data_IF_450215497433
#
_entry.id   IF_450215497433
#
_cell.length_a   1.000
_cell.length_b   1.000
_cell.length_c   1.000
_cell.angle_alpha   90.00
_cell.angle_beta   90.00
_cell.angle_gamma   90.00
#
_symmetry.space_group_name_H-M   'P 1'
#
loop_
_entity.id
_entity.type
_entity.pdbx_description
1 polymer ?
#
# COMPACT_ATOMS: atom_id res chain seq x y z
N UNK A 1 39.03 -12.29 -53.09
CA UNK A 1 38.22 -12.78 -52.24
C UNK A 1 37.71 -12.84 -51.17
N UNK A 2 36.71 -11.55 -50.50
CA UNK A 2 37.08 -11.21 -49.56
C UNK A 2 35.20 -12.04 -48.57
N UNK A 3 35.55 -12.37 -47.62
CA UNK A 3 34.41 -12.90 -47.04
C UNK A 3 33.19 -11.70 -46.07
N UNK A 4 32.52 -11.86 -46.66
CA UNK A 4 31.74 -10.93 -45.65
C UNK A 4 30.57 -11.33 -45.10
N UNK A 5 30.65 -11.74 -43.63
CA UNK A 5 30.04 -12.07 -42.74
C UNK A 5 28.94 -10.76 -42.56
N UNK A 6 27.76 -10.82 -42.81
CA UNK A 6 27.10 -9.89 -42.58
C UNK A 6 26.46 -10.69 -41.15
N UNK A 7 26.76 -10.28 -40.24
CA UNK A 7 25.85 -10.53 -39.08
C UNK A 7 24.87 -9.96 -38.83
N UNK A 8 23.51 -10.25 -39.03
CA UNK A 8 21.74 -9.75 -38.61
C UNK A 8 22.45 -9.56 -37.20
N UNK A 9 21.75 -8.67 -37.18
CA UNK A 9 21.42 -8.03 -35.45
C UNK A 9 19.95 -8.44 -35.42
N UNK A 10 19.76 -9.34 -33.94
CA UNK A 10 18.50 -9.66 -33.29
C UNK A 10 18.35 -8.45 -32.58
N UNK A 11 16.48 -8.07 -33.15
CA UNK A 11 15.94 -7.05 -32.64
C UNK A 11 15.94 -7.83 -31.42
N UNK A 12 16.17 -7.13 -30.60
CA UNK A 12 16.13 -7.51 -28.75
C UNK A 12 14.99 -5.64 -28.65
N UNK A 13 14.02 -6.75 -28.29
CA UNK A 13 12.49 -6.17 -28.07
C UNK A 13 13.10 -5.45 -25.97
N UNK A 14 13.41 -4.37 -26.41
CA UNK A 14 13.65 -3.82 -25.05
C UNK A 14 11.15 -3.90 -24.75
N UNK A 15 11.34 -5.00 -23.71
CA UNK A 15 9.96 -4.78 -23.11
C UNK A 15 10.57 -3.90 -22.33
N UNK A 16 9.93 -2.76 -22.94
CA UNK A 16 9.24 -1.08 -21.84
C UNK A 16 8.79 -1.80 -20.18
N UNK A 17 10.00 -1.72 -19.53
CA UNK A 17 9.77 -2.30 -18.08
C UNK A 17 9.02 -0.98 -17.56
N UNK A 18 7.72 -1.14 -17.42
CA UNK A 18 6.72 -0.80 -17.23
C UNK A 18 7.21 0.36 -16.07
N UNK A 19 6.93 1.62 -16.22
CA UNK A 19 7.44 2.98 -15.38
C UNK A 19 6.46 2.17 -14.23
N UNK A 20 7.49 2.14 -12.74
CA UNK A 20 7.09 1.72 -11.73
C UNK A 20 6.33 3.19 -11.06
N UNK A 21 5.02 3.10 -11.26
CA UNK A 21 4.28 4.10 -10.88
C UNK A 21 4.77 4.89 -9.62
N UNK A 22 5.63 5.82 -9.22
CA UNK A 22 6.41 6.54 -8.14
C UNK A 22 4.74 6.81 -6.86
N UNK A 23 5.03 6.95 -6.02
CA UNK A 23 3.95 7.17 -5.07
C UNK A 23 4.57 7.71 -4.30
N UNK A 24 3.65 9.26 -3.80
CA UNK A 24 4.58 10.03 -2.92
C UNK A 24 4.19 10.08 -1.54
N UNK A 25 4.72 10.62 -0.58
CA UNK A 25 4.70 10.62 0.73
C UNK A 25 3.03 11.03 0.85
N UNK A 26 3.27 12.30 0.17
CA UNK A 26 1.51 13.31 0.23
C UNK A 26 0.31 12.84 -0.44
N UNK A 27 1.00 11.94 -1.54
CA UNK A 27 -0.32 10.98 -2.76
C UNK A 27 -0.70 10.04 -1.71
N UNK A 28 0.68 8.90 -0.68
CA UNK A 28 0.32 8.12 0.21
C UNK A 28 -0.65 8.50 1.00
N UNK A 29 -0.51 9.43 2.20
CA UNK A 29 -1.18 10.59 2.97
C UNK A 29 -2.38 10.71 2.48
N UNK A 30 -2.87 10.96 1.61
CA UNK A 30 -4.12 11.54 1.04
C UNK A 30 -4.17 10.16 0.67
N UNK A 31 -3.84 9.14 -0.11
CA UNK A 31 -4.96 7.87 -0.39
C UNK A 31 -5.24 7.21 1.27
N UNK A 32 -4.88 7.62 2.50
CA UNK A 32 -5.36 7.04 3.08
C UNK A 32 -5.99 7.45 4.36
N UNK A 33 -6.78 8.74 3.80
CA UNK A 33 -7.25 9.68 4.76
C UNK A 33 -8.64 9.48 3.69
N UNK A 34 -8.55 9.51 2.62
CA UNK A 34 -9.90 9.26 1.27
C UNK A 34 -9.97 7.34 2.04
N UNK A 35 -9.52 6.97 2.31
CA UNK A 35 -10.16 5.56 2.68
C UNK A 35 -10.57 5.36 4.00
N UNK A 36 -10.32 6.15 4.59
CA UNK A 36 -10.56 6.29 6.13
C UNK A 36 -12.30 6.88 6.09
N UNK A 37 -11.99 7.91 5.30
CA UNK A 37 -13.23 8.91 4.93
C UNK A 37 -14.43 7.80 4.46
N UNK A 38 -14.04 7.16 3.61
CA UNK A 38 -14.82 5.95 2.84
C UNK A 38 -14.89 4.80 4.01
N UNK A 39 -14.74 4.87 5.07
CA UNK A 39 -14.74 3.54 5.44
C UNK A 39 -15.68 4.50 6.93
N UNK A 40 -15.62 5.78 7.38
CA UNK A 40 -16.67 6.36 8.08
C UNK A 40 -18.03 6.29 6.88
N UNK A 41 -18.00 6.62 6.19
CA UNK A 41 -18.97 6.29 5.29
C UNK A 41 -19.89 5.22 4.94
N UNK A 42 -19.36 4.50 5.30
CA UNK A 42 -20.19 3.27 5.44
C UNK A 42 -19.72 2.50 3.90
N UNK A 43 -19.10 2.66 3.28
CA UNK A 43 -18.90 2.31 1.74
C UNK A 43 -18.20 1.44 1.24
N UNK A 44 -18.18 0.50 2.25
CA UNK A 44 -17.67 -1.24 2.41
C UNK A 44 -18.63 -1.87 2.09
N UNK A 45 -18.65 -2.89 1.59
CA UNK A 45 -19.46 -4.31 1.50
C UNK A 45 -19.64 -5.15 2.31
N UNK A 46 -20.78 -5.98 2.37
CA UNK A 46 -20.59 -7.21 3.84
C UNK A 46 -19.19 -7.78 4.08
N UNK A 47 -18.10 -7.99 2.63
CA UNK A 47 -16.93 -8.14 2.69
C UNK A 47 -15.93 -7.51 3.49
N UNK A 48 -16.40 -6.44 3.69
CA UNK A 48 -15.31 -5.55 4.34
C UNK A 48 -14.59 -4.62 3.39
N UNK A 49 -14.62 -5.04 2.22
CA UNK A 49 -13.65 -4.28 1.17
C UNK A 49 -14.46 -3.11 0.19
N UNK A 50 -13.85 -2.46 -0.30
CA UNK A 50 -14.36 -1.79 -1.09
C UNK A 50 -14.66 -1.94 -2.50
N UNK A 51 -15.80 -2.09 -3.24
CA UNK A 51 -16.37 -2.37 -4.72
C UNK A 51 -15.65 -1.29 -5.91
N UNK A 52 -14.97 -1.89 -6.92
CA UNK A 52 -13.98 -1.33 -7.83
C UNK A 52 -14.57 -0.16 -8.30
N UNK A 53 -15.85 0.10 -8.42
CA UNK A 53 -16.29 1.53 -8.97
C UNK A 53 -16.23 2.60 -7.65
N UNK A 54 -16.19 2.22 -6.27
CA UNK A 54 -16.12 2.99 -5.42
C UNK A 54 -14.74 3.29 -5.53
N UNK A 55 -13.77 2.59 -5.35
CA UNK A 55 -11.82 3.41 -5.56
C UNK A 55 -11.84 3.88 -6.76
N UNK A 56 -12.62 3.65 -8.05
CA UNK A 56 -12.38 4.42 -9.27
C UNK A 56 -12.64 5.86 -9.12
N UNK A 57 -14.38 6.16 -8.64
CA UNK A 57 -15.22 7.36 -8.38
C UNK A 57 -14.87 8.36 -6.88
N UNK A 58 -14.44 7.82 -6.53
CA UNK A 58 -14.45 8.13 -4.68
C UNK A 58 -12.98 8.30 -4.60
N UNK A 59 -12.21 7.32 -4.14
CA UNK A 59 -10.93 7.40 -3.98
C UNK A 59 -9.68 7.69 -4.92
N UNK A 60 -9.51 7.48 -6.04
CA UNK A 60 -8.92 7.28 -7.31
C UNK A 60 -9.06 8.83 -8.19
N UNK A 61 -10.21 9.24 -8.12
CA UNK A 61 -10.59 10.60 -8.97
C UNK A 61 -10.33 11.38 -8.21
N UNK A 62 -10.45 11.11 -6.68
CA UNK A 62 -10.39 12.58 -5.49
C UNK A 62 -8.82 12.75 -5.63
N UNK A 63 -7.61 11.34 -5.46
CA UNK A 63 -6.56 12.00 -5.26
C UNK A 63 -5.68 12.41 -6.71
N UNK A 64 -6.56 11.83 -7.78
CA UNK A 64 -6.15 12.23 -9.00
C UNK A 64 -6.06 13.77 -9.28
N UNK A 65 -7.78 14.23 -9.19
CA UNK A 65 -7.65 15.57 -8.91
C UNK A 65 -6.91 16.57 -8.17
N UNK A 66 -6.53 15.93 -6.97
CA UNK A 66 -5.86 16.84 -5.78
C UNK A 66 -4.53 16.70 -5.97
N UNK A 67 -3.77 15.77 -6.39
CA UNK A 67 -2.52 15.87 -6.65
C UNK A 67 -2.38 16.12 -8.42
N UNK A 68 -3.28 16.36 -9.18
CA UNK A 68 -2.51 16.18 -10.51
C UNK A 68 -2.38 15.38 -11.51
N UNK A 69 -2.06 13.75 -10.93
CA UNK A 69 -1.83 12.69 -10.96
C UNK A 69 -2.96 11.91 -11.58
N UNK A 70 -2.21 10.35 -12.41
CA UNK A 70 -3.16 9.76 -13.51
C UNK A 70 -3.18 8.56 -13.06
N UNK A 71 -3.22 7.86 -11.43
CA UNK A 71 -3.43 6.62 -10.76
C UNK A 71 -4.41 5.90 -11.36
N UNK A 72 -4.56 4.55 -11.62
CA UNK A 72 -5.68 3.99 -11.85
C UNK A 72 -5.25 2.37 -11.23
N UNK A 73 -6.95 1.90 -10.92
CA UNK A 73 -7.28 0.93 -9.95
C UNK A 73 -6.10 -0.28 -10.06
N UNK A 74 -5.16 -0.40 -10.77
CA UNK A 74 -3.89 -1.30 -11.18
C UNK A 74 -3.11 -0.58 -10.01
N UNK A 75 -2.84 0.76 -10.32
CA UNK A 75 -1.79 1.58 -9.19
C UNK A 75 -2.14 1.38 -8.00
N UNK A 76 -3.70 1.51 -7.58
CA UNK A 76 -4.14 1.59 -6.15
C UNK A 76 -3.54 0.21 -5.86
N UNK A 77 -4.48 -0.80 -6.80
CA UNK A 77 -4.01 -2.22 -6.10
C UNK A 77 -3.08 -2.92 -5.90
N UNK A 78 -1.89 -2.44 -6.88
CA UNK A 78 -0.39 -2.88 -6.63
C UNK A 78 -0.04 -2.01 -5.41
N UNK A 79 -0.41 -0.53 -5.20
CA UNK A 79 0.00 -0.32 -3.57
C UNK A 79 -0.71 -0.75 -2.56
N UNK A 80 -1.86 -1.17 -3.00
CA UNK A 80 -2.39 -2.18 -1.49
C UNK A 80 -2.03 -2.86 -1.12
N UNK A 81 -1.14 -3.96 -1.95
CA UNK A 81 -0.62 -5.31 -2.23
C UNK A 81 0.62 -4.97 -1.15
N UNK A 82 1.35 -3.96 -1.74
CA UNK A 82 2.62 -3.21 -0.99
C UNK A 82 2.74 -2.95 0.15
N UNK A 83 1.61 -1.93 0.48
CA UNK A 83 1.22 -1.68 1.80
C UNK A 83 0.94 -2.40 2.87
N UNK A 84 0.53 -3.60 2.81
CA UNK A 84 0.00 -4.97 3.52
C UNK A 84 1.23 -5.78 3.55
N UNK A 85 2.55 -6.03 2.67
CA UNK A 85 3.16 -6.44 2.12
C UNK A 85 4.12 -5.99 3.61
N UNK A 86 4.42 -4.28 3.52
CA UNK A 86 5.14 -3.68 4.18
C UNK A 86 5.08 -3.37 5.68
N UNK A 87 3.24 -3.70 6.18
CA UNK A 87 3.30 -3.79 7.38
C UNK A 87 2.99 -5.43 8.13
N UNK A 88 2.99 -6.78 7.35
CA UNK A 88 2.96 -7.70 7.59
C UNK A 88 4.61 -8.08 8.13
N UNK A 89 5.72 -7.59 6.97
CA UNK A 89 7.18 -7.94 7.52
C UNK A 89 7.74 -6.73 8.55
N UNK A 90 6.84 -5.45 9.09
CA UNK A 90 7.30 -5.33 10.07
C UNK A 90 6.27 -5.52 11.44
N UNK A 91 5.27 -5.73 11.45
CA UNK A 91 4.83 -6.82 12.09
C UNK A 91 5.48 -8.13 12.94
N UNK A 92 6.02 -8.80 11.48
CA UNK A 92 7.15 -9.87 11.62
C UNK A 92 8.45 -9.87 12.68
N UNK A 93 8.62 -8.22 11.87
CA UNK A 93 9.95 -7.72 12.70
C UNK A 93 9.42 -7.26 14.12
N UNK A 94 8.30 -6.98 14.64
CA UNK A 94 7.65 -6.88 15.86
C UNK A 94 7.71 -7.86 16.77
N UNK A 95 7.26 -9.14 16.39
CA UNK A 95 6.99 -10.08 16.71
C UNK A 95 8.59 -10.47 17.52
N UNK A 96 9.60 -10.45 16.75
CA UNK A 96 10.84 -10.61 17.46
C UNK A 96 11.45 -9.62 18.63
N UNK A 97 10.61 -8.51 18.70
CA UNK A 97 11.18 -7.16 19.55
C UNK A 97 10.81 -7.37 20.65
N UNK A 98 11.29 -7.17 21.73
CA UNK A 98 10.89 -7.05 22.96
C UNK A 98 10.00 -5.94 23.23
N UNK A 99 8.90 -6.22 24.36
CA UNK A 99 7.97 -5.24 24.74
C UNK A 99 6.82 -5.17 23.85
N UNK A 100 6.81 -5.39 22.91
CA UNK A 100 5.43 -6.36 21.42
C UNK A 100 5.23 -7.42 22.09
N UNK A 101 4.36 -7.80 22.09
CA UNK A 101 3.14 -9.13 22.29
C UNK A 101 2.30 -9.03 21.31
N UNK A 102 1.93 -10.39 21.05
CA UNK A 102 1.07 -10.54 19.82
C UNK A 102 0.11 -11.29 20.55
N UNK A 103 -1.26 -10.69 19.93
CA UNK A 103 -2.91 -11.42 20.45
C UNK A 103 -3.74 -11.79 19.23
N UNK A 104 -3.11 -13.64 18.93
CA UNK A 104 -3.38 -14.42 18.48
C UNK A 104 -5.06 -14.18 18.22
N UNK A 105 -5.81 -14.23 18.64
CA UNK A 105 -7.56 -13.83 18.98
C UNK A 105 -7.90 -12.49 18.04
N UNK A 106 -7.25 -11.60 18.30
CA UNK A 106 -7.20 -10.41 17.27
C UNK A 106 -6.71 -10.18 15.89
N UNK A 107 -5.30 -10.76 16.13
CA UNK A 107 -4.26 -11.07 14.99
C UNK A 107 -3.93 -9.66 14.77
N UNK A 108 -3.49 -8.62 16.21
CA UNK A 108 -3.15 -7.62 16.49
C UNK A 108 -1.64 -7.60 17.38
N UNK A 109 -0.43 -7.06 17.01
CA UNK A 109 0.28 -6.28 18.34
C UNK A 109 -0.32 -5.77 19.40
N UNK A 110 0.48 -6.14 20.48
CA UNK A 110 -0.20 -5.70 21.73
C UNK A 110 1.45 -4.66 22.13
N UNK A 111 1.28 -3.49 22.64
CA UNK A 111 2.40 -2.82 23.42
C UNK A 111 2.42 -1.54 24.23
N UNK A 112 2.89 -1.24 25.14
CA UNK A 112 2.70 0.22 25.75
C UNK A 112 2.69 1.14 24.31
N UNK A 113 1.94 2.20 25.17
CA UNK A 113 2.08 3.80 24.19
C UNK A 113 3.70 4.11 23.77
N UNK A 114 4.46 3.92 25.04
CA UNK A 114 5.58 4.29 25.07
C UNK A 114 6.81 3.56 23.66
N UNK A 115 6.16 2.22 23.64
CA UNK A 115 7.10 1.41 23.10
C UNK A 115 6.66 1.05 21.70
N UNK A 116 5.23 2.41 21.27
CA UNK A 116 4.95 2.31 20.29
C UNK A 116 5.63 3.90 19.83
N UNK A 117 5.54 4.16 20.20
CA UNK A 117 6.04 6.00 20.01
C UNK A 117 7.48 5.75 19.50
N UNK A 118 8.11 5.00 20.20
CA UNK A 118 9.25 4.79 20.04
C UNK A 118 9.67 4.20 18.76
N UNK A 119 8.98 3.06 18.61
CA UNK A 119 8.95 2.53 16.83
C UNK A 119 8.05 3.49 15.63
N UNK A 120 7.37 4.07 16.33
CA UNK A 120 6.68 5.25 15.08
C UNK A 120 7.96 6.52 14.79
N UNK A 121 8.12 7.01 15.71
CA UNK A 121 9.34 7.53 15.08
C UNK A 121 9.99 7.32 14.23
N UNK A 122 10.55 6.35 14.52
CA UNK A 122 11.52 5.52 13.29
C UNK A 122 11.31 5.48 11.83
N UNK A 123 9.75 5.20 11.67
CA UNK A 123 8.77 4.70 10.48
C UNK A 123 7.42 5.61 10.58
N UNK A 124 7.67 7.17 9.35
CA UNK A 124 6.55 7.80 9.35
C UNK A 124 5.36 6.78 8.42
N UNK A 125 6.06 6.05 7.27
CA UNK A 125 4.68 5.33 6.63
C UNK A 125 4.46 4.03 7.46
N UNK A 126 4.82 3.97 9.50
CA UNK A 126 3.85 3.01 9.53
C UNK A 126 3.36 3.02 10.45
N UNK A 127 3.26 4.47 10.64
CA UNK A 127 2.38 5.07 11.30
C UNK A 127 0.68 5.49 10.59
N UNK A 128 0.89 5.50 9.69
CA UNK A 128 0.15 5.78 8.44
C UNK A 128 -0.51 4.42 8.16
N UNK A 129 -0.03 3.18 8.30
CA UNK A 129 -0.48 1.59 7.79
C UNK A 129 -0.97 1.82 9.66
N UNK A 130 -0.76 1.85 10.63
CA UNK A 130 -1.28 1.23 11.58
C UNK A 130 -2.56 2.17 11.54
N UNK A 131 -2.84 3.14 11.94
CA UNK A 131 -4.23 4.07 11.44
C UNK A 131 -5.22 3.28 10.25
N UNK A 132 -4.75 3.03 9.36
CA UNK A 132 -5.18 2.16 8.08
C UNK A 132 -5.48 0.92 8.54
N UNK A 133 -5.26 0.18 9.26
CA UNK A 133 -5.20 -1.38 9.60
C UNK A 133 -6.05 -1.17 10.85
N UNK A 134 -6.11 -0.53 12.21
CA UNK A 134 -6.48 -0.43 13.07
C UNK A 134 -7.92 0.12 12.67
N UNK A 135 -8.49 0.98 12.03
CA UNK A 135 -9.36 1.21 11.36
C UNK A 135 -10.62 0.65 10.12
N UNK A 136 -9.41 -0.05 9.60
CA UNK A 136 -9.97 -0.20 8.45
C UNK A 136 -9.78 -1.67 8.21
N UNK A 137 -8.87 -2.67 9.30
CA UNK A 137 -9.23 -4.17 8.92
C UNK A 137 -9.68 -4.47 9.96
N UNK A 138 -11.11 -4.31 10.76
CA UNK A 138 -11.85 -4.85 11.85
C UNK A 138 -12.82 -5.95 11.12
N UNK A 139 -12.76 -5.85 9.53
CA UNK A 139 -13.89 -6.77 8.91
C UNK A 139 -13.08 -8.03 8.04
N UNK A 140 -11.88 -8.53 8.08
CA UNK A 140 -11.65 -9.51 8.02
C UNK A 140 -11.69 -10.77 9.35
N UNK A 141 -13.05 -11.29 9.41
CA UNK A 141 -13.09 -12.81 9.78
C UNK A 141 -12.54 -13.41 8.57
#
# INVERSE_FOLDING_TARGET
MGESHQETQDSSQEREKGSYIQWSPEENKTLINLLLDAVASGLRDSNGTFSKFTVERRIISTLNRMHGCNKTYQHYSNRMKIMKTKYLNAAELLRFSSGFGWDSTTKRFTASKEVWDEYLKVKFEVLLYKRYFYEIQVCYK
#
